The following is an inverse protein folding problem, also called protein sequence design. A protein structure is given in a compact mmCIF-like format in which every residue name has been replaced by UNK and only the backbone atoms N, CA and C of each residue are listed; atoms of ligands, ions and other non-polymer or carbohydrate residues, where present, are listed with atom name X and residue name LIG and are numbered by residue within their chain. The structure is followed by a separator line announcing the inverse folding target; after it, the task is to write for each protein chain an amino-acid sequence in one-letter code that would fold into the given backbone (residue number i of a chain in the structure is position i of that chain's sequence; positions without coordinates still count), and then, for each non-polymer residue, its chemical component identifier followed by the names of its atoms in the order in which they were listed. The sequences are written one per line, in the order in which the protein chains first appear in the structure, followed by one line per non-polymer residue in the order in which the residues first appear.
data_IF_043769197335
#
_entry.id   IF_043769197335
#
_cell.length_a   1.000
_cell.length_b   1.000
_cell.length_c   1.000
_cell.angle_alpha   90.00
_cell.angle_beta   90.00
_cell.angle_gamma   90.00
#
_symmetry.space_group_name_H-M   'P 1'
#
loop_
_entity.id
_entity.type
_entity.pdbx_description
1 polymer ?
#
# COMPACT_ATOMS: atom_id res chain seq x y z
N UNK A 1 6.53 -9.24 -6.24
CA UNK A 1 6.92 -8.26 -6.91
C UNK A 1 7.59 -7.70 -5.36
N UNK A 2 8.86 -7.12 -5.93
CA UNK A 2 9.50 -6.27 -4.49
C UNK A 2 9.27 -4.75 -4.30
N UNK A 3 9.23 -3.83 -3.40
CA UNK A 3 8.84 -2.27 -3.34
C UNK A 3 10.07 -1.81 -3.13
N UNK A 4 10.24 -1.15 -3.92
CA UNK A 4 11.30 -0.05 -4.09
C UNK A 4 11.08 0.74 -2.39
N UNK A 5 11.47 0.82 -1.88
CA UNK A 5 10.96 1.67 -0.22
C UNK A 5 12.35 2.59 -0.53
N UNK A 6 13.22 2.77 -1.27
CA UNK A 6 14.66 3.36 -1.10
C UNK A 6 14.64 4.54 -1.83
N UNK A 7 13.34 4.87 -3.31
CA UNK A 7 13.37 5.67 -3.96
C UNK A 7 12.93 6.86 -4.02
N UNK A 8 12.44 7.28 -2.58
CA UNK A 8 11.65 8.66 -2.12
C UNK A 8 10.26 7.94 -2.37
N UNK A 9 9.49 7.15 -2.62
CA UNK A 9 8.67 6.76 -2.70
C UNK A 9 7.56 6.53 -1.61
N UNK A 10 6.49 7.17 -0.68
CA UNK A 10 5.83 6.55 0.57
C UNK A 10 4.49 5.70 -0.16
N UNK A 11 4.46 4.48 0.25
CA UNK A 11 3.30 3.45 0.23
C UNK A 11 2.54 3.42 1.21
N UNK A 12 1.21 3.64 0.68
CA UNK A 12 -0.54 3.40 1.61
C UNK A 12 -1.11 2.15 1.53
N UNK A 13 -0.67 1.57 2.71
CA UNK A 13 -2.02 0.27 2.38
C UNK A 13 -3.17 0.26 2.69
N UNK A 14 -4.28 0.06 1.88
CA UNK A 14 -5.67 -0.09 2.25
C UNK A 14 -6.01 -1.51 1.94
N UNK A 15 -7.14 -2.04 3.14
CA UNK A 15 -7.18 -3.46 2.96
C UNK A 15 -8.54 -3.13 1.82
N UNK A 16 -8.47 -4.39 1.06
CA UNK A 16 -9.41 -4.11 -0.40
C UNK A 16 -10.71 -4.75 0.02
N UNK A 17 -10.89 -5.28 1.45
CA UNK A 17 -12.53 -5.36 2.50
C UNK A 17 -13.44 -3.84 2.22
N UNK A 18 -12.27 -2.34 2.93
CA UNK A 18 -12.04 -1.59 3.19
C UNK A 18 -12.18 -0.24 2.03
N UNK A 19 -12.05 -0.54 0.75
CA UNK A 19 -11.54 0.46 -0.46
C UNK A 19 -12.92 1.48 -0.69
N UNK A 20 -14.06 0.84 -0.31
CA UNK A 20 -14.99 1.30 -0.57
C UNK A 20 -15.65 2.29 0.72
N UNK A 21 -14.98 2.48 2.07
CA UNK A 21 -15.38 3.14 2.67
C UNK A 21 -14.95 4.52 2.77
N UNK A 22 -15.52 5.66 3.21
CA UNK A 22 -15.81 6.79 3.14
C UNK A 22 -14.24 7.04 3.92
N UNK A 23 -14.03 6.84 5.16
CA UNK A 23 -12.76 6.82 5.29
C UNK A 23 -11.91 5.22 5.56
N UNK A 24 -11.60 4.76 4.39
CA UNK A 24 -10.81 3.31 5.14
C UNK A 24 -9.48 3.33 6.05
N UNK A 25 -9.57 2.50 6.71
CA UNK A 25 -7.50 2.36 7.43
C UNK A 25 -7.03 2.19 6.52
N UNK A 26 -5.82 2.70 6.55
CA UNK A 26 -4.60 3.20 6.04
C UNK A 26 -3.27 2.47 7.02
N UNK A 27 -2.59 1.30 6.53
CA UNK A 27 -1.13 0.64 7.16
C UNK A 27 0.20 1.25 5.97
N UNK A 28 0.87 1.28 7.04
CA UNK A 28 1.69 1.72 6.67
C UNK A 28 2.79 0.44 6.90
N UNK A 29 3.74 0.21 6.38
CA UNK A 29 4.51 -1.05 5.45
C UNK A 29 4.72 -2.09 6.85
N UNK A 30 4.87 -1.32 7.79
CA UNK A 30 5.08 -1.97 9.17
C UNK A 30 3.83 -2.88 9.91
N UNK A 31 2.84 -2.51 9.49
CA UNK A 31 1.53 -2.48 9.74
C UNK A 31 0.94 -3.90 9.09
N UNK A 32 1.41 -4.36 7.99
CA UNK A 32 0.81 -4.89 7.11
C UNK A 32 0.75 -6.19 7.65
N UNK A 33 -0.63 -7.00 7.81
CA UNK A 33 -0.71 -8.17 7.72
C UNK A 33 -0.23 -9.84 6.51
N UNK A 34 0.16 -10.86 6.69
CA UNK A 34 0.85 -11.97 5.51
C UNK A 34 -0.74 -12.27 5.26
N UNK A 35 -0.67 -12.84 3.81
CA UNK A 35 -1.44 -13.01 2.98
C UNK A 35 -2.99 -12.63 3.00
N UNK A 36 -2.87 -11.16 3.63
CA UNK A 36 -4.01 -10.39 3.14
C UNK A 36 -4.13 -9.68 2.08
N UNK A 37 -5.10 -9.36 1.28
CA UNK A 37 -5.34 -8.61 0.46
C UNK A 37 -5.38 -6.55 0.43
N UNK A 38 -4.33 -6.21 -0.38
CA UNK A 38 -4.10 -4.81 -0.69
C UNK A 38 -4.27 -3.99 -1.50
N UNK A 39 -5.01 -2.81 -1.43
CA UNK A 39 -5.10 -2.18 -3.28
C UNK A 39 -3.92 -0.69 -2.43
N UNK A 40 -3.12 -0.73 -3.36
CA UNK A 40 -1.43 0.07 -2.98
C UNK A 40 -2.05 1.51 -3.60
N UNK A 41 -1.88 2.45 -2.44
CA UNK A 41 -1.83 4.00 -2.46
C UNK A 41 -0.35 4.42 -2.82
N UNK A 42 0.35 5.30 -3.06
CA UNK A 42 1.31 6.37 -3.61
C UNK A 42 1.30 7.13 -3.08
N UNK A 43 2.49 7.97 -2.78
CA UNK A 43 3.15 9.30 -2.67
C UNK A 43 4.66 9.66 -3.00
N UNK A 44 4.73 10.41 -4.57
CA UNK A 44 5.98 10.69 -5.22
C UNK A 44 6.54 11.95 -4.90
N UNK A 45 8.13 12.36 -4.85
CA UNK A 45 8.19 13.95 -4.98
C UNK A 45 8.06 14.21 -6.19
N UNK A 46 7.50 12.95 -7.44
CA UNK A 46 7.43 13.90 -8.88
C UNK A 46 6.00 14.11 -9.16
N UNK A 47 4.68 14.44 -8.13
CA UNK A 47 3.79 15.13 -7.75
C UNK A 47 2.48 13.91 -7.66
N UNK A 48 2.79 12.48 -7.69
CA UNK A 48 1.96 12.27 -7.25
C UNK A 48 1.60 12.11 -5.43
N UNK A 49 0.01 12.10 -5.12
CA UNK A 49 -0.20 12.57 -3.72
C UNK A 49 -1.44 11.41 -3.96
N UNK A 50 -1.29 10.62 -2.39
CA UNK A 50 -1.88 9.97 -2.41
C UNK A 50 -3.06 9.03 -3.80
N UNK A 51 -1.96 8.55 -4.79
CA UNK A 51 -2.37 8.03 -5.92
C UNK A 51 -2.16 6.19 -5.86
N UNK A 52 -4.21 6.08 -5.74
CA UNK A 52 -4.71 4.56 -6.16
C UNK A 52 -4.51 3.95 -7.21
N UNK A 53 -3.08 3.14 -7.31
CA UNK A 53 -2.62 2.95 -8.57
C UNK A 53 -3.71 1.49 -9.25
N UNK A 54 -4.40 1.31 -8.66
CA UNK A 54 -5.45 0.58 -8.84
C UNK A 54 -5.22 -1.29 -8.54
N UNK A 55 -3.55 -1.94 -8.45
CA UNK A 55 -3.56 -3.21 -8.13
C UNK A 55 -3.41 -3.34 -6.91
N UNK A 56 -4.10 -4.58 -7.01
CA UNK A 56 -4.25 -5.31 -5.56
C UNK A 56 -3.24 -6.42 -5.29
N UNK A 57 -2.29 -6.05 -4.37
CA UNK A 57 -1.29 -7.03 -3.47
C UNK A 57 -1.70 -7.94 -2.60
N UNK A 58 -0.88 -8.64 -2.11
CA UNK A 58 -0.64 -9.75 -1.06
C UNK A 58 0.84 -9.97 -0.74
N UNK A 59 1.24 -9.52 0.58
CA UNK A 59 2.10 -9.80 1.72
C UNK A 59 2.47 -11.39 1.70
N UNK A 60 3.82 -11.78 0.82
CA UNK A 60 3.95 -13.33 1.26
C UNK A 60 5.16 -13.66 2.52
N UNK A 61 5.63 -12.32 2.60
CA UNK A 61 6.73 -12.31 3.40
C UNK A 61 6.88 -10.96 4.39
N UNK A 62 7.27 -10.83 5.58
CA UNK A 62 7.14 -9.80 5.88
C UNK A 62 9.03 -9.62 6.83
N UNK A 63 9.49 -10.28 6.25
CA UNK A 63 11.06 -10.00 6.53
C UNK A 63 11.87 -10.15 4.83
N UNK A 64 12.74 -8.74 4.81
CA UNK A 64 13.21 -9.13 3.48
C UNK A 64 14.27 -9.83 3.50
#
# INVERSE_FOLDING_TARGET
MLLMIDYGIFYEFIPLENIGSANPPVYSLDEVELNKNYAIVISTSCGLWRYMIGDTIRFTNNRP
#
